data_IF_792571566072
#
_entry.id   IF_792571566072
#
_cell.length_a   1.000
_cell.length_b   1.000
_cell.length_c   1.000
_cell.angle_alpha   90.00
_cell.angle_beta   90.00
_cell.angle_gamma   90.00
#
_symmetry.space_group_name_H-M   'P 1'
#
loop_
_entity.id
_entity.type
_entity.pdbx_description
1 polymer ?
#
# COMPACT_ATOMS: atom_id res chain seq x y z
N UNK A 1 -2.92 7.40 -0.42
CA UNK A 1 -2.30 8.65 -0.08
C UNK A 1 -2.95 9.89 0.04
N UNK A 2 -2.40 10.82 0.93
CA UNK A 2 -3.64 12.66 1.09
C UNK A 2 -3.72 12.89 -0.05
N UNK A 3 -2.56 13.42 -1.00
CA UNK A 3 -3.25 13.96 -2.38
C UNK A 3 -2.75 13.23 -3.31
N UNK A 4 -3.85 12.01 -4.15
CA UNK A 4 -2.98 11.27 -5.60
C UNK A 4 -3.42 12.39 -6.42
N UNK A 5 -2.22 11.59 -7.69
CA UNK A 5 -2.19 12.78 -8.79
C UNK A 5 -0.59 12.83 -9.58
N UNK A 6 -0.97 13.31 -10.77
CA UNK A 6 0.38 13.74 -11.47
C UNK A 6 1.32 14.46 -10.23
N UNK A 7 2.83 14.12 -10.59
CA UNK A 7 3.88 15.25 -10.04
C UNK A 7 4.72 15.35 -10.67
N UNK A 8 5.51 16.26 -10.85
CA UNK A 8 6.65 16.50 -11.86
C UNK A 8 7.93 16.20 -11.08
N UNK A 9 9.03 15.89 -11.41
CA UNK A 9 10.32 14.71 -11.32
C UNK A 9 11.08 15.80 -11.41
N UNK A 10 11.92 16.15 -10.35
CA UNK A 10 13.02 16.84 -10.67
C UNK A 10 14.37 16.58 -9.88
N UNK A 11 15.21 16.69 -11.11
CA UNK A 11 16.49 15.38 -10.52
C UNK A 11 16.17 14.59 -10.08
N UNK A 12 17.31 13.93 -8.61
CA UNK A 12 17.24 13.22 -7.99
C UNK A 12 15.89 13.06 -6.96
N UNK A 13 14.94 12.04 -7.18
CA UNK A 13 13.91 12.05 -6.94
C UNK A 13 13.74 10.73 -6.40
N UNK A 14 13.25 10.45 -5.25
CA UNK A 14 13.27 9.15 -4.48
C UNK A 14 11.86 8.73 -3.98
N UNK A 15 11.86 7.42 -3.76
CA UNK A 15 10.10 7.05 -3.44
C UNK A 15 9.41 7.79 -2.00
N UNK A 16 10.08 8.41 -1.15
CA UNK A 16 9.90 8.85 0.25
C UNK A 16 9.94 10.24 -0.21
N UNK A 17 10.75 11.10 -1.41
CA UNK A 17 10.34 12.25 -1.10
C UNK A 17 9.39 12.72 -2.23
N UNK A 18 8.70 11.89 -3.12
CA UNK A 18 7.35 11.67 -3.68
C UNK A 18 6.08 11.40 -2.71
N UNK A 19 6.34 10.60 -1.85
CA UNK A 19 5.34 10.56 -0.82
C UNK A 19 5.26 11.73 0.00
N UNK A 20 6.21 11.94 0.54
CA UNK A 20 6.45 13.33 1.00
C UNK A 20 5.36 14.69 0.28
N UNK A 21 5.41 14.73 -1.11
CA UNK A 21 5.06 15.71 -2.03
C UNK A 21 3.87 15.47 -2.25
N UNK A 22 3.27 14.40 -1.90
CA UNK A 22 1.52 13.82 -2.20
C UNK A 22 0.94 13.74 -0.60
N UNK A 23 1.67 14.22 0.17
CA UNK A 23 1.01 14.55 1.87
C UNK A 23 1.05 13.61 2.63
N UNK A 24 1.92 12.65 2.07
CA UNK A 24 2.25 11.09 3.08
C UNK A 24 1.28 10.18 2.62
N UNK A 25 1.16 9.16 3.48
CA UNK A 25 0.41 8.22 3.33
C UNK A 25 -1.20 8.52 4.33
N UNK A 26 -2.31 7.88 3.91
CA UNK A 26 -3.50 8.02 4.68
C UNK A 26 -3.60 6.89 5.59
N UNK A 27 -4.40 7.90 6.73
CA UNK A 27 -4.18 6.70 8.68
C UNK A 27 -4.63 5.00 8.21
N UNK A 28 -4.67 4.96 6.90
CA UNK A 28 -5.53 3.37 6.56
C UNK A 28 -4.48 2.61 5.18
N UNK A 29 -3.59 3.47 5.21
CA UNK A 29 -2.71 3.14 3.83
C UNK A 29 -1.86 1.75 4.46
N UNK A 30 -1.75 0.53 3.43
CA UNK A 30 -0.43 -0.24 3.83
C UNK A 30 1.33 -0.05 3.39
N UNK A 31 1.53 0.84 4.28
CA UNK A 31 2.60 1.17 3.64
C UNK A 31 3.63 0.06 3.46
N UNK A 32 3.60 -1.20 4.25
CA UNK A 32 4.66 -2.24 3.78
C UNK A 32 4.38 -2.97 2.21
N UNK A 33 3.49 -2.35 1.37
CA UNK A 33 3.32 -2.76 0.07
C UNK A 33 2.65 -1.32 -0.98
N UNK A 34 3.46 -0.93 -1.09
CA UNK A 34 3.82 -0.09 -2.27
C UNK A 34 4.38 -0.40 -3.55
N UNK A 35 3.33 -0.35 -4.49
CA UNK A 35 4.15 -1.05 -5.94
C UNK A 35 4.09 0.57 -6.37
N UNK A 36 5.61 0.28 -7.11
CA UNK A 36 6.29 1.03 -7.82
C UNK A 36 6.27 0.15 -9.44
N UNK A 37 5.43 0.84 -10.31
CA UNK A 37 5.63 0.16 -11.86
C UNK A 37 6.16 1.20 -12.75
N UNK A 38 7.21 0.48 -13.67
CA UNK A 38 8.17 1.06 -14.38
C UNK A 38 7.80 0.35 -15.83
N UNK A 39 7.36 1.51 -16.81
CA UNK A 39 7.50 1.07 -18.07
C UNK A 39 8.83 1.10 -18.62
N UNK A 40 9.22 -0.07 -19.28
CA UNK A 40 10.90 -0.93 -19.87
C UNK A 40 10.42 -0.81 -21.20
N UNK A 41 11.68 -0.69 -21.58
CA UNK A 41 11.53 -1.49 -23.15
C UNK A 41 11.62 -2.74 -23.63
N UNK A 42 11.37 -3.61 -22.34
CA UNK A 42 11.14 -4.87 -21.90
C UNK A 42 9.66 -5.28 -22.29
N UNK A 43 8.71 -4.12 -22.03
CA UNK A 43 7.31 -4.14 -20.91
C UNK A 43 7.55 -3.70 -19.29
N UNK A 44 6.41 -4.21 -18.57
CA UNK A 44 5.70 -3.49 -17.46
C UNK A 44 6.34 -3.93 -16.46
N UNK A 45 7.47 -3.59 -15.23
CA UNK A 45 7.69 -4.34 -14.28
C UNK A 45 7.45 -3.33 -12.95
N UNK A 46 7.09 -4.17 -11.85
CA UNK A 46 6.41 -3.87 -11.04
C UNK A 46 7.45 -4.72 -9.75
N UNK A 47 7.70 -3.55 -9.15
CA UNK A 47 8.40 -3.55 -7.67
C UNK A 47 8.08 -3.82 -6.49
N UNK A 48 7.38 -4.21 -5.22
CA UNK A 48 6.82 -4.10 -4.01
C UNK A 48 8.13 -3.83 -3.43
N UNK A 49 7.82 -2.41 -2.24
CA UNK A 49 8.30 -1.96 -1.55
C UNK A 49 7.88 -0.91 -0.04
N UNK A 50 8.86 -1.87 1.09
CA UNK A 50 7.94 -1.98 1.97
C UNK A 50 8.36 -0.08 2.76
N UNK A 51 7.66 0.81 2.22
CA UNK A 51 8.01 1.66 2.57
C UNK A 51 7.58 2.86 3.93
N UNK A 52 7.32 1.49 5.02
CA UNK A 52 7.32 1.67 6.43
C UNK A 52 9.14 1.70 6.93
N UNK A 53 9.49 0.75 5.74
CA UNK A 53 10.91 0.18 6.59
C UNK A 53 12.01 1.50 5.77
N UNK A 54 11.70 1.86 4.92
CA UNK A 54 12.45 2.96 4.06
C UNK A 54 12.17 4.32 4.72
N UNK A 55 11.04 4.62 5.00
CA UNK A 55 11.04 6.32 6.00
C UNK A 55 11.35 5.69 7.47
N UNK A 56 11.61 4.45 7.71
CA UNK A 56 12.40 4.27 9.05
C UNK A 56 14.17 4.01 8.86
N UNK A 57 14.40 4.40 7.63
CA UNK A 57 16.13 4.22 6.99
C UNK A 57 16.45 2.81 7.50
N UNK A 58 15.67 1.77 7.38
CA UNK A 58 15.65 0.30 7.45
C UNK A 58 16.04 -0.43 6.34
N UNK A 59 15.38 0.37 5.39
CA UNK A 59 15.45 -0.37 4.07
C UNK A 59 16.18 1.31 2.85
N UNK A 60 16.79 1.12 2.34
CA UNK A 60 17.26 1.58 1.01
C UNK A 60 15.64 2.39 0.03
N UNK A 61 16.16 3.91 0.35
CA UNK A 61 15.03 4.80 -0.57
C UNK A 61 15.25 4.66 -2.26
N UNK A 62 14.49 3.69 -2.94
CA UNK A 62 14.50 3.80 -4.52
C UNK A 62 14.46 4.87 -5.23
N UNK A 63 15.33 5.19 -5.96
CA UNK A 63 15.41 6.14 -7.36
C UNK A 63 13.73 6.24 -7.77
N UNK A 64 13.09 7.45 -8.15
CA UNK A 64 11.99 7.18 -9.34
C UNK A 64 12.16 8.63 -10.36
N UNK A 65 11.38 7.40 -11.35
CA UNK A 65 11.72 8.56 -12.49
C UNK A 65 10.23 8.88 -13.47
N UNK A 66 10.89 9.69 -14.30
CA UNK A 66 9.47 10.18 -15.08
C UNK A 66 9.05 8.52 -16.17
N UNK A 67 7.65 8.50 -15.34
CA UNK A 67 6.74 7.69 -16.15
C UNK A 67 6.39 6.70 -15.46
N UNK A 68 7.15 6.56 -14.11
CA UNK A 68 6.79 5.81 -12.95
C UNK A 68 5.25 5.47 -12.57
N UNK A 69 4.52 4.83 -12.12
CA UNK A 69 3.39 4.71 -11.40
C UNK A 69 3.66 4.37 -10.01
N UNK A 70 3.22 5.19 -9.13
CA UNK A 70 3.17 4.63 -7.76
C UNK A 70 1.70 4.14 -7.19
N UNK A 71 1.64 3.08 -6.51
CA UNK A 71 0.14 3.02 -5.87
C UNK A 71 0.18 2.42 -4.94
N UNK A 72 -0.34 2.99 -4.13
CA UNK A 72 -0.91 2.46 -2.18
C UNK A 72 -1.90 1.91 -2.31
N UNK A 73 -2.07 0.64 -1.85
CA UNK A 73 -3.89 0.18 -1.43
C UNK A 73 -3.69 0.45 -0.11
N UNK A 74 -5.08 0.52 0.12
CA UNK A 74 -5.57 0.53 1.77
C UNK A 74 -5.60 -0.82 2.01
N UNK A 75 -5.25 -0.77 3.28
CA UNK A 75 -5.19 -2.25 4.50
C UNK A 75 -6.76 -2.75 4.64
N UNK A 76 -7.85 -1.78 3.84
CA UNK A 76 -8.90 -2.62 4.59
C UNK A 76 -9.69 -3.64 4.03
N UNK A 77 -8.55 -4.44 3.21
CA UNK A 77 -8.87 -5.88 2.99
C UNK A 77 -8.09 -7.11 4.63
N UNK A 78 -7.28 -6.28 4.63
CA UNK A 78 -6.48 -7.11 6.15
C UNK A 78 -7.55 -6.56 7.02
N UNK A 79 -8.65 -5.57 7.36
CA UNK A 79 -9.54 -5.20 8.54
C UNK A 79 -11.00 -6.59 8.09
N UNK A 80 -11.45 -6.47 7.13
CA UNK A 80 -12.58 -6.92 6.96
C UNK A 80 -11.84 -8.45 7.00
N UNK A 81 -11.30 -9.62 7.08
CA UNK A 81 -10.76 -11.04 7.29
C UNK A 81 -10.94 -11.06 8.62
N UNK A 82 -10.57 -10.31 9.43
CA UNK A 82 -10.56 -10.66 11.42
C UNK A 82 -12.39 -9.93 11.83
N UNK A 83 -13.01 -9.31 10.80
CA UNK A 83 -14.04 -9.16 11.97
C UNK A 83 -15.31 -10.08 11.04
N UNK A 84 -15.19 -10.56 9.82
CA UNK A 84 -16.39 -11.46 9.60
C UNK A 84 -16.21 -12.64 10.15
N UNK A 85 -14.71 -13.68 10.36
CA UNK A 85 -14.69 -14.57 11.15
C UNK A 85 -15.19 -14.42 13.02
N UNK A 86 -16.17 -13.46 13.39
CA UNK A 86 -16.37 -13.21 14.98
C UNK A 86 -17.49 -13.54 14.57
N UNK A 87 -18.38 -12.99 13.25
CA UNK A 87 -19.69 -13.44 13.52
C UNK A 87 -20.36 -14.68 13.37
N UNK A 88 -19.24 -15.71 12.60
CA UNK A 88 -19.79 -17.01 12.37
C UNK A 88 -19.41 -18.20 13.16
N UNK A 89 -18.56 -17.85 14.58
CA UNK A 89 -18.49 -18.27 15.34
C UNK A 89 -19.45 -18.44 16.41
N UNK A 90 -20.76 -17.17 16.35
CA UNK A 90 -21.60 -16.70 16.70
C UNK A 90 -23.03 -17.59 17.05
N UNK A 91 -22.94 -18.12 15.40
CA UNK A 91 -23.92 -18.67 14.80
C UNK A 91 -24.05 -20.42 15.28
N UNK A 92 -22.70 -20.85 15.51
CA UNK A 92 -22.93 -21.97 15.40
C UNK A 92 -23.98 -22.62 16.77
N UNK A 93 -24.23 -22.28 17.91
CA UNK A 93 -25.57 -21.90 18.86
C UNK A 93 -26.71 -22.29 19.17
N UNK A 94 -27.05 -21.84 17.87
CA UNK A 94 -28.39 -21.91 17.42
C UNK A 94 -29.40 -23.26 17.04
N UNK A 95 -28.45 -24.64 16.72
CA UNK A 95 -29.07 -25.71 16.23
C UNK A 95 -29.16 -27.08 17.49
N UNK A 96 -29.15 -26.48 18.18
CA UNK A 96 -28.93 -27.80 19.70
C UNK A 96 -30.24 -27.18 20.06
N UNK A 97 -31.28 -27.07 19.91
CA UNK A 97 -32.84 -27.19 21.17
C UNK A 97 -33.85 -27.16 19.83
N UNK A 98 -34.66 -27.98 19.26
CA UNK A 98 -36.25 -28.75 19.47
C UNK A 98 -36.15 -30.22 19.39
N UNK A 99 -37.01 -30.45 19.94
CA UNK A 99 -36.99 -32.27 20.28
C UNK A 99 -37.58 -32.99 19.35
#
# INVERSE_FOLDING_TARGET
VKNPGVIQIRGDTTLATVLAQVGGFTDTADKSSVLVIRNTDQGRVAGKMDAGAILAGSAPDPRIYGGDTIVVDDSFVRSAGKDVLSVLGGAAMLRVFFP
#
